data_IF_518208409298
#
_entry.id   IF_518208409298
#
_cell.length_a   1.000
_cell.length_b   1.000
_cell.length_c   1.000
_cell.angle_alpha   90.00
_cell.angle_beta   90.00
_cell.angle_gamma   90.00
#
_symmetry.space_group_name_H-M   'P 1'
#
loop_
_entity.id
_entity.type
_entity.pdbx_description
1 polymer ?
#
# COMPACT_ATOMS: atom_id res chain seq x y z
N UNK A 1 -18.97 6.68 9.73
CA UNK A 1 -18.74 7.06 11.14
C UNK A 1 -17.94 5.60 11.75
N UNK A 2 -18.26 4.19 11.39
CA UNK A 2 -17.45 2.87 11.74
C UNK A 2 -15.74 3.05 12.11
N UNK A 3 -15.15 3.47 11.01
CA UNK A 3 -14.10 3.64 11.25
C UNK A 3 -12.97 4.86 11.55
N UNK A 4 -13.74 5.92 12.37
CA UNK A 4 -13.41 6.63 13.18
C UNK A 4 -13.45 6.20 14.12
N UNK A 5 -14.03 5.38 14.76
CA UNK A 5 -14.30 5.06 16.51
C UNK A 5 -13.79 3.73 16.31
N UNK A 6 -13.35 3.40 15.58
CA UNK A 6 -12.38 2.17 15.78
C UNK A 6 -10.26 2.28 16.20
N UNK A 7 -10.32 1.68 17.23
CA UNK A 7 -8.91 2.42 18.04
C UNK A 7 -7.78 1.82 17.43
N UNK A 8 -6.84 2.92 17.73
CA UNK A 8 -5.58 2.65 17.16
C UNK A 8 -5.12 1.02 18.10
N UNK A 9 -4.46 0.52 17.10
CA UNK A 9 -3.82 -0.64 17.37
C UNK A 9 -2.62 -0.37 18.74
N UNK A 10 -3.05 -1.39 19.67
CA UNK A 10 -2.06 -1.16 21.31
C UNK A 10 -1.70 -2.69 21.65
N UNK A 11 -0.89 -3.29 21.24
CA UNK A 11 0.06 -4.17 21.53
C UNK A 11 0.73 -4.18 22.68
N UNK A 12 1.55 -5.64 23.03
CA UNK A 12 2.66 -5.46 24.15
C UNK A 12 3.79 -4.62 23.99
N UNK A 13 3.91 -4.85 22.74
CA UNK A 13 5.48 -3.89 22.29
C UNK A 13 5.10 -2.52 21.39
N UNK A 14 4.08 -2.29 21.29
CA UNK A 14 3.79 -0.69 20.53
C UNK A 14 3.87 0.42 21.58
N UNK A 15 4.44 0.96 20.71
CA UNK A 15 4.42 2.39 21.29
C UNK A 15 3.13 3.43 20.90
N UNK A 16 2.41 4.29 21.86
CA UNK A 16 1.94 4.92 21.72
C UNK A 16 1.62 5.68 20.41
N UNK A 17 0.75 6.05 19.18
CA UNK A 17 0.90 7.19 18.28
C UNK A 17 1.73 8.33 19.05
N UNK A 18 2.57 8.76 18.54
CA UNK A 18 2.80 10.60 18.65
C UNK A 18 2.16 11.39 17.96
N UNK A 19 1.74 12.42 18.98
CA UNK A 19 0.44 13.28 18.52
C UNK A 19 0.45 13.63 16.89
N UNK A 20 1.49 14.43 15.86
CA UNK A 20 1.64 14.13 14.41
C UNK A 20 1.21 12.96 14.06
N UNK A 21 1.74 12.00 14.29
CA UNK A 21 0.98 10.55 13.56
C UNK A 21 -0.64 10.07 13.84
N UNK A 22 -1.19 10.67 15.15
CA UNK A 22 -2.92 10.68 14.92
C UNK A 22 -3.08 11.15 14.38
N UNK A 23 -2.38 12.66 13.93
CA UNK A 23 -3.22 13.46 13.25
C UNK A 23 -3.31 13.00 12.08
N UNK A 24 -2.36 12.46 11.71
CA UNK A 24 -2.01 11.90 10.25
C UNK A 24 -3.12 10.53 9.77
N UNK A 25 -2.71 9.58 10.69
CA UNK A 25 -4.21 8.71 10.77
C UNK A 25 -5.90 9.51 10.77
N UNK A 26 -6.12 9.93 11.74
CA UNK A 26 -7.17 10.33 12.18
C UNK A 26 -7.33 11.38 10.53
N UNK A 27 -6.84 11.92 10.31
CA UNK A 27 -7.35 12.86 9.11
C UNK A 27 -7.53 11.87 7.58
N UNK A 28 -6.63 11.25 7.40
CA UNK A 28 -7.13 10.40 6.28
C UNK A 28 -7.81 9.20 6.35
N UNK A 29 -7.93 9.08 7.10
CA UNK A 29 -9.39 8.56 8.14
C UNK A 29 -10.71 9.15 8.00
N UNK A 30 -11.05 10.51 7.99
CA UNK A 30 -11.90 11.13 7.72
C UNK A 30 -12.18 11.53 6.47
N UNK A 31 -10.94 11.48 5.77
CA UNK A 31 -10.92 11.97 4.22
C UNK A 31 -11.48 10.38 3.84
N UNK A 32 -11.30 9.58 3.87
CA UNK A 32 -11.86 8.09 3.35
C UNK A 32 -13.25 8.57 3.45
N UNK A 33 -12.84 8.25 5.36
CA UNK A 33 -14.88 8.37 5.60
C UNK A 33 -15.85 9.50 4.85
N UNK A 34 -15.25 10.74 4.02
CA UNK A 34 -16.06 11.58 2.96
C UNK A 34 -15.68 11.26 1.77
N UNK A 35 -15.29 10.15 1.41
CA UNK A 35 -15.43 9.50 0.20
C UNK A 35 -14.25 10.05 -0.74
N UNK A 36 -12.90 10.86 0.00
CA UNK A 36 -11.83 10.89 -0.85
C UNK A 36 -11.18 10.09 -1.22
N UNK A 37 -10.86 10.03 -2.27
CA UNK A 37 -9.86 8.76 -3.33
C UNK A 37 -8.55 9.22 -3.33
N UNK A 38 -8.05 10.36 -3.37
CA UNK A 38 -6.19 10.80 -3.47
C UNK A 38 -6.06 11.45 -2.27
N UNK A 39 -4.74 11.08 -1.53
CA UNK A 39 -4.91 11.41 -0.20
C UNK A 39 -3.11 11.55 -0.48
N UNK A 40 -2.91 12.65 0.06
CA UNK A 40 -0.93 12.96 0.31
C UNK A 40 -0.81 12.80 1.31
N UNK A 41 0.04 12.05 2.13
CA UNK A 41 0.92 11.96 3.99
C UNK A 41 2.31 12.55 2.77
N UNK A 42 2.40 13.88 3.40
CA UNK A 42 3.78 14.49 3.95
C UNK A 42 4.65 14.38 4.96
N UNK A 43 5.38 13.35 5.30
CA UNK A 43 6.15 12.88 6.56
C UNK A 43 7.43 13.45 6.50
N UNK A 44 8.39 13.76 7.49
CA UNK A 44 9.60 13.71 7.38
C UNK A 44 10.26 12.03 7.56
N UNK A 45 11.69 11.98 6.99
CA UNK A 45 12.21 10.79 7.13
C UNK A 45 12.43 10.29 8.87
N UNK A 46 11.93 9.48 9.41
CA UNK A 46 12.29 9.14 10.68
C UNK A 46 11.34 9.23 11.72
N UNK A 47 9.62 9.85 10.98
CA UNK A 47 8.81 10.11 11.83
C UNK A 47 7.86 9.03 11.91
N UNK A 48 8.27 7.63 11.19
CA UNK A 48 7.53 6.70 11.55
C UNK A 48 6.18 6.11 10.48
N UNK A 49 6.62 6.54 9.27
CA UNK A 49 5.81 6.65 8.20
C UNK A 49 4.67 5.31 8.17
N UNK A 50 5.65 4.64 8.22
CA UNK A 50 5.69 2.64 8.28
C UNK A 50 4.81 2.50 8.91
N UNK A 51 5.01 3.21 10.21
CA UNK A 51 3.96 2.76 11.50
C UNK A 51 2.68 3.73 11.31
N UNK A 52 2.62 4.73 10.67
CA UNK A 52 1.31 5.54 10.45
C UNK A 52 0.20 5.17 9.50
N UNK A 53 1.17 4.30 8.67
CA UNK A 53 0.68 3.55 7.05
C UNK A 53 -0.01 2.44 7.42
N UNK A 54 0.84 1.55 9.10
CA UNK A 54 0.59 0.22 9.76
C UNK A 54 -1.14 0.63 10.23
N UNK A 55 -0.86 1.70 10.99
CA UNK A 55 -2.31 2.34 12.09
C UNK A 55 -3.48 2.54 10.90
N UNK A 56 -3.02 3.24 9.90
CA UNK A 56 -4.36 3.29 8.69
C UNK A 56 -5.02 2.05 8.19
N UNK A 57 -4.31 0.94 8.33
CA UNK A 57 -4.29 -0.04 6.95
C UNK A 57 -5.15 -1.02 8.19
N UNK A 58 -4.60 -1.24 9.51
CA UNK A 58 -5.17 -1.36 10.53
C UNK A 58 -7.03 -1.25 10.95
N UNK A 59 -6.79 0.19 10.86
CA UNK A 59 -8.05 0.43 11.54
C UNK A 59 -9.31 0.54 10.28
N UNK A 60 -8.49 0.55 8.96
CA UNK A 60 -9.85 0.46 7.48
C UNK A 60 -10.10 -1.10 7.65
N UNK A 61 -8.86 -1.95 7.64
CA UNK A 61 -9.52 -3.42 8.07
C UNK A 61 -10.20 -3.83 8.81
N UNK A 62 -9.90 -3.44 10.15
CA UNK A 62 -10.83 -3.74 11.00
C UNK A 62 -12.58 -3.20 11.41
N UNK A 63 -12.49 -1.84 10.59
CA UNK A 63 -13.89 -1.63 10.70
C UNK A 63 -14.31 -2.00 9.38
N UNK A 64 -14.01 -2.99 8.70
CA UNK A 64 -14.92 -3.41 7.10
C UNK A 64 -14.37 -2.60 5.89
N UNK A 65 -13.97 -1.40 6.44
CA UNK A 65 -14.21 -0.37 5.86
C UNK A 65 -13.16 -0.42 3.95
N UNK A 66 -12.33 -1.05 4.29
CA UNK A 66 -11.91 -1.63 3.20
C UNK A 66 -11.08 -3.15 3.18
N UNK A 67 -10.75 -3.82 2.02
CA UNK A 67 -10.49 -5.46 2.48
C UNK A 67 -9.51 -5.71 1.87
N UNK A 68 -9.33 -5.14 0.96
CA UNK A 68 -8.26 -5.64 -0.40
C UNK A 68 -6.92 -4.03 -0.43
N UNK A 69 -5.78 -4.57 0.32
CA UNK A 69 -4.92 -3.76 -0.16
C UNK A 69 -3.39 -3.93 -1.03
N UNK A 70 -3.48 -2.99 -1.68
CA UNK A 70 -2.11 -3.22 -2.17
C UNK A 70 -0.60 -1.85 -1.55
N UNK A 71 0.28 -2.44 -1.23
CA UNK A 71 1.29 -1.72 -0.20
C UNK A 71 2.45 -1.98 -1.79
N UNK A 72 3.06 -0.46 -1.88
CA UNK A 72 3.78 -0.34 -3.19
C UNK A 72 5.09 0.35 -1.99
N UNK A 73 5.91 -0.53 -2.52
CA UNK A 73 7.57 0.33 -1.93
C UNK A 73 8.30 0.19 -2.80
N UNK A 74 9.51 0.98 -2.48
CA UNK A 74 10.88 0.93 -3.29
C UNK A 74 12.32 0.11 -3.54
N UNK A 75 12.05 -0.54 -2.27
CA UNK A 75 12.82 -1.33 -2.02
C UNK A 75 12.46 -2.51 -0.79
N UNK A 76 13.18 -3.79 -1.14
CA UNK A 76 13.29 -5.37 -0.69
C UNK A 76 13.26 -5.04 0.64
N UNK A 77 14.11 -4.53 1.23
CA UNK A 77 14.59 -4.62 2.74
C UNK A 77 13.38 -3.90 3.65
N UNK A 78 13.22 -2.38 2.47
CA UNK A 78 12.20 -2.13 3.49
C UNK A 78 10.56 -2.85 3.45
N UNK A 79 10.39 -3.23 2.40
CA UNK A 79 9.04 -4.43 2.95
C UNK A 79 9.41 -5.26 3.48
N UNK A 80 10.46 -6.05 4.06
CA UNK A 80 10.86 -7.21 4.94
C UNK A 80 10.76 -6.60 6.22
N UNK A 81 11.46 -5.68 6.38
CA UNK A 81 11.16 -4.94 7.68
C UNK A 81 10.15 -4.23 7.93
N UNK A 82 9.56 -3.53 7.21
CA UNK A 82 7.88 -3.44 7.27
C UNK A 82 7.48 -4.41 7.77
N UNK A 83 6.73 -5.36 6.73
CA UNK A 83 6.37 -6.78 7.70
C UNK A 83 6.67 -7.35 8.63
N UNK A 84 8.45 -7.34 9.27
CA UNK A 84 8.41 -7.57 11.05
C UNK A 84 8.20 -7.32 11.39
N UNK A 85 8.36 -5.55 11.30
CA UNK A 85 8.15 -4.73 12.85
C UNK A 85 6.77 -4.01 12.85
N UNK A 86 6.33 -3.31 11.92
CA UNK A 86 4.73 -2.25 11.90
C UNK A 86 3.90 -3.06 11.52
N UNK A 87 3.68 -3.88 10.95
CA UNK A 87 3.01 -4.79 10.17
C UNK A 87 2.84 -6.28 10.66
N UNK A 88 3.60 -6.81 11.54
CA UNK A 88 3.81 -7.67 12.12
C UNK A 88 2.02 -8.31 13.37
N UNK A 89 1.41 -7.54 13.65
CA UNK A 89 0.24 -8.07 14.02
C UNK A 89 -0.67 -8.39 12.87
N UNK A 90 -0.58 -8.01 11.82
CA UNK A 90 -1.51 -8.43 10.42
C UNK A 90 -0.45 -9.54 9.95
N UNK A 91 0.73 -10.56 10.07
CA UNK A 91 1.64 -10.74 9.02
C UNK A 91 0.37 -12.03 8.41
N UNK A 92 -0.34 -12.46 8.92
CA UNK A 92 -1.32 -13.74 8.32
C UNK A 92 -1.71 -13.41 7.08
N UNK A 93 -2.11 -12.29 7.20
CA UNK A 93 -3.01 -11.58 6.21
C UNK A 93 -2.50 -10.84 4.79
N UNK A 94 -0.80 -10.43 5.35
CA UNK A 94 -0.16 -10.11 3.97
C UNK A 94 0.47 -11.15 3.10
N UNK A 95 0.36 -11.18 1.61
CA UNK A 95 1.22 -11.56 1.33
C UNK A 95 2.21 -10.83 0.01
N UNK A 96 3.61 -11.55 0.01
CA UNK A 96 4.45 -10.34 -0.79
C UNK A 96 4.34 -10.79 -2.54
N UNK A 97 3.94 -9.76 -3.11
CA UNK A 97 3.64 -10.59 -4.85
C UNK A 97 4.61 -10.78 -5.18
N UNK A 98 4.94 -12.27 -5.72
CA UNK A 98 5.74 -12.70 -6.59
C UNK A 98 5.04 -12.62 -8.30
N UNK A 99 5.36 -12.21 -8.95
CA UNK A 99 4.89 -12.31 -10.50
C UNK A 99 4.92 -13.66 -11.31
N UNK A 100 6.18 -14.26 -11.18
CA UNK A 100 6.77 -15.61 -11.38
C UNK A 100 5.57 -16.79 -11.06
N UNK A 101 5.64 -16.59 -9.66
CA UNK A 101 4.92 -17.95 -8.82
C UNK A 101 3.77 -18.01 -8.22
N UNK A 102 3.10 -16.74 -8.14
CA UNK A 102 1.83 -16.58 -7.74
C UNK A 102 0.69 -17.03 -8.55
N UNK A 103 -0.26 -17.52 -8.24
CA UNK A 103 -1.71 -18.12 -8.95
C UNK A 103 -2.35 -16.74 -8.34
N UNK A 104 -3.27 -16.65 -9.68
CA UNK A 104 -4.70 -15.41 -9.03
C UNK A 104 -5.37 -16.18 -8.54
N UNK A 105 -6.08 -17.39 -8.30
CA UNK A 105 -6.70 -18.45 -7.82
C UNK A 105 -6.14 -18.47 -6.15
N UNK A 106 -4.77 -18.71 -5.73
CA UNK A 106 -4.34 -18.82 -4.66
C UNK A 106 -4.22 -17.34 -3.73
N UNK A 107 -3.51 -16.22 -4.78
CA UNK A 107 -3.18 -15.03 -3.72
C UNK A 107 -4.49 -14.81 -3.28
N UNK A 108 -5.99 -14.69 -3.61
CA UNK A 108 -6.89 -13.96 -3.71
C UNK A 108 -7.49 -14.18 -1.94
N UNK A 109 -6.89 -14.68 -1.17
CA UNK A 109 -7.52 -14.87 -0.07
C UNK A 109 -6.37 -14.46 1.19
N UNK A 110 -5.73 -13.45 0.82
CA UNK A 110 -4.84 -12.40 1.09
C UNK A 110 -6.03 -10.98 1.19
N UNK A 111 -5.44 -10.14 2.56
CA UNK A 111 -5.97 -8.87 2.56
C UNK A 111 -4.89 -7.91 2.20
N UNK A 112 -3.97 -7.81 2.68
CA UNK A 112 -2.76 -6.85 2.05
C UNK A 112 -1.55 -7.31 1.12
N UNK A 113 -1.43 -7.11 0.20
CA UNK A 113 -0.28 -7.14 -0.47
C UNK A 113 0.87 -6.22 -0.78
N UNK A 114 1.84 -6.62 -0.59
CA UNK A 114 3.38 -5.99 -0.42
C UNK A 114 3.67 -6.62 -2.12
N UNK A 115 4.32 -5.33 -2.84
CA UNK A 115 4.70 -5.45 -4.04
C UNK A 115 5.73 -3.89 -3.94
N UNK A 116 6.64 -4.52 -5.03
CA UNK A 116 8.49 -3.60 -5.28
C UNK A 116 7.77 -2.84 -6.75
N UNK A 117 7.99 -1.33 -6.85
CA UNK A 117 7.86 -0.63 -7.96
C UNK A 117 8.49 -1.76 -9.22
N UNK A 118 9.84 -2.02 -8.97
CA UNK A 118 11.03 -3.05 -9.76
C UNK A 118 10.30 -3.89 -10.24
N UNK A 119 9.22 -4.42 -9.30
CA UNK A 119 9.08 -5.95 -10.00
C UNK A 119 7.63 -5.71 -10.72
N UNK A 120 7.29 -4.46 -10.93
CA UNK A 120 5.82 -4.01 -11.69
C UNK A 120 6.49 -3.85 -12.68
N UNK A 121 8.04 -2.73 -12.76
CA UNK A 121 7.83 -2.06 -14.19
C UNK A 121 8.78 -2.89 -15.20
N UNK A 122 8.92 -4.24 -14.93
CA UNK A 122 10.31 -5.34 -15.79
C UNK A 122 11.20 -5.05 -15.35
N UNK A 123 12.46 -5.75 -16.05
CA UNK A 123 13.58 -5.82 -15.76
C UNK A 123 14.27 -4.52 -16.11
N UNK A 124 15.38 -3.77 -16.05
CA UNK A 124 16.45 -2.64 -16.47
C UNK A 124 16.85 -3.06 -17.54
N UNK A 125 16.61 -3.90 -18.53
CA UNK A 125 17.78 -3.94 -19.26
C UNK A 125 16.97 -3.65 -20.87
N UNK A 126 17.01 -2.92 -21.64
CA UNK A 126 16.67 -2.43 -23.26
C UNK A 126 15.96 -1.47 -23.24
N UNK A 127 16.37 -0.50 -24.18
CA UNK A 127 15.08 0.76 -24.09
C UNK A 127 14.19 0.98 -25.28
N UNK A 128 13.22 -0.35 -24.56
CA UNK A 128 11.67 -0.21 -24.99
C UNK A 128 10.79 0.56 -23.72
N UNK A 129 10.15 1.46 -25.21
CA UNK A 129 9.03 2.17 -23.93
C UNK A 129 7.97 1.72 -23.64
N UNK A 130 7.98 0.51 -23.13
CA UNK A 130 6.73 -0.51 -22.77
C UNK A 130 6.26 -0.20 -21.38
N UNK A 131 5.51 0.70 -21.25
CA UNK A 131 4.79 0.78 -19.95
C UNK A 131 3.39 -0.22 -20.41
N UNK A 132 2.86 -0.48 -21.20
CA UNK A 132 2.19 -1.60 -21.21
C UNK A 132 2.11 -2.94 -20.28
N UNK A 133 3.72 -3.49 -20.36
CA UNK A 133 3.75 -4.68 -19.58
C UNK A 133 3.79 -4.48 -18.33
N UNK A 134 3.73 -3.61 -17.43
CA UNK A 134 3.41 -3.26 -16.28
C UNK A 134 1.96 -3.61 -15.89
N UNK A 135 0.97 -2.94 -16.81
CA UNK A 135 0.03 -3.21 -16.62
C UNK A 135 -0.84 -4.54 -17.03
N UNK A 136 -0.07 -5.47 -17.84
CA UNK A 136 -0.08 -6.92 -18.31
C UNK A 136 0.04 -7.92 -17.42
N UNK A 137 1.02 -7.66 -16.57
CA UNK A 137 1.83 -8.35 -15.75
C UNK A 137 0.65 -8.03 -14.65
N UNK A 138 0.38 -6.71 -13.72
CA UNK A 138 -1.07 -6.68 -12.81
C UNK A 138 -2.03 -7.43 -13.31
N UNK A 139 -2.51 -7.15 -14.86
CA UNK A 139 -4.22 -7.31 -15.15
C UNK A 139 -4.03 -9.46 -14.88
N UNK A 140 -2.52 -9.87 -15.36
CA UNK A 140 -2.80 -11.32 -15.03
C UNK A 140 -3.00 -12.08 -13.59
N UNK A 141 -2.59 -11.00 -12.69
CA UNK A 141 -3.13 -11.40 -11.09
C UNK A 141 -4.35 -10.72 -10.59
N UNK A 142 -4.24 -9.82 -10.88
CA UNK A 142 -5.28 -9.14 -10.55
C UNK A 142 -6.40 -8.22 -11.31
N UNK A 143 -7.73 -8.09 -11.29
CA UNK A 143 -8.83 -7.18 -12.26
C UNK A 143 -8.63 -6.07 -11.34
N UNK A 144 -8.84 -5.12 -12.59
CA UNK A 144 -9.00 -3.08 -11.73
C UNK A 144 -9.60 -2.87 -10.78
N UNK A 145 -10.79 -3.70 -10.57
CA UNK A 145 -11.27 -3.36 -9.06
C UNK A 145 -11.20 -4.27 -7.72
N UNK A 146 -9.93 -4.97 -8.34
CA UNK A 146 -9.49 -5.89 -7.25
C UNK A 146 -8.99 -5.28 -5.75
N UNK A 147 -7.98 -4.61 -5.44
CA UNK A 147 -8.31 -3.71 -4.93
C UNK A 147 -8.95 -2.11 -4.28
N UNK A 148 -9.23 -2.22 -2.78
CA UNK A 148 -10.15 -0.88 -2.76
C UNK A 148 -8.94 0.26 -2.37
N UNK A 149 -7.95 -0.27 -1.91
CA UNK A 149 -6.33 0.69 -1.14
C UNK A 149 -5.27 0.48 -2.03
N UNK A 150 -4.95 1.78 -2.52
CA UNK A 150 -3.36 1.03 -2.71
C UNK A 150 -2.24 2.51 -1.81
N UNK A 151 -1.72 1.68 -1.59
CA UNK A 151 -0.39 3.23 -1.15
C UNK A 151 0.65 3.17 -1.46
N UNK A 152 1.51 4.33 -1.72
CA UNK A 152 2.86 4.37 -2.32
C UNK A 152 3.38 4.61 -1.01
N UNK A 153 4.77 4.15 -1.24
CA UNK A 153 5.49 4.46 -0.19
C UNK A 153 6.49 5.31 -0.90
N UNK A 154 7.31 6.24 0.02
CA UNK A 154 8.13 6.94 -0.88
C UNK A 154 7.35 7.80 -2.13
N UNK A 155 6.69 8.02 -2.31
CA UNK A 155 6.28 8.18 -3.73
C UNK A 155 7.14 9.78 -4.53
N UNK A 156 7.87 10.20 -3.90
CA UNK A 156 7.83 11.61 -4.52
C UNK A 156 10.10 11.18 -4.79
N UNK A 157 10.60 9.89 -4.59
CA UNK A 157 11.33 9.07 -4.93
C UNK A 157 11.40 7.96 -6.62
N UNK A 158 12.48 9.23 -7.20
CA UNK A 158 12.58 8.41 -8.55
C UNK A 158 12.92 8.89 -9.48
N UNK A 159 13.73 8.39 -10.96
CA UNK A 159 13.51 9.23 -12.24
C UNK A 159 12.30 9.22 -12.44
N UNK A 160 12.10 10.56 -13.48
CA UNK A 160 10.50 10.51 -14.67
C UNK A 160 10.60 9.54 -14.97
N UNK A 161 10.82 8.33 -15.37
CA UNK A 161 10.71 6.39 -15.58
C UNK A 161 10.31 6.01 -14.58
N UNK A 162 10.87 6.09 -13.80
CA UNK A 162 9.95 5.49 -12.40
C UNK A 162 8.89 6.08 -11.62
N UNK A 163 8.46 7.58 -12.07
CA UNK A 163 7.05 8.58 -11.89
C UNK A 163 6.58 7.87 -12.65
N UNK A 164 6.74 7.72 -14.25
CA UNK A 164 5.47 7.34 -14.93
C UNK A 164 4.90 5.62 -14.77
N UNK A 165 6.09 4.81 -14.34
CA UNK A 165 5.44 3.44 -13.83
C UNK A 165 4.44 3.55 -12.94
N UNK A 166 5.05 3.81 -11.56
CA UNK A 166 3.84 3.89 -10.60
C UNK A 166 2.14 4.45 -10.88
N UNK A 167 2.57 5.67 -11.96
CA UNK A 167 1.43 6.10 -11.97
C UNK A 167 0.26 5.34 -12.97
N UNK A 168 1.07 4.19 -13.99
CA UNK A 168 0.23 4.12 -14.53
C UNK A 168 -0.60 2.51 -13.30
N UNK A 169 -0.04 1.76 -12.41
CA UNK A 169 -0.34 1.39 -11.47
C UNK A 169 -1.10 1.93 -11.28
N UNK A 170 -1.37 3.29 -10.56
CA UNK A 170 -2.56 3.89 -9.97
C UNK A 170 -3.92 4.34 -10.74
N UNK A 171 -3.36 4.70 -12.62
CA UNK A 171 -4.41 4.41 -13.64
C UNK A 171 -5.27 3.01 -13.06
N UNK A 172 -4.69 2.27 -13.55
CA UNK A 172 -4.94 0.78 -13.69
C UNK A 172 -6.26 -0.01 -12.31
N UNK A 173 -5.54 0.79 -11.18
CA UNK A 173 -6.42 0.56 -10.24
C UNK A 173 -6.81 1.62 -10.10
N UNK A 174 -7.66 2.67 -10.79
CA UNK A 174 -8.45 4.26 -10.40
C UNK A 174 -9.64 4.04 -9.56
N UNK A 175 -10.51 2.70 -9.39
CA UNK A 175 -11.61 2.42 -8.66
C UNK A 175 -10.90 3.09 -6.73
N UNK A 176 -9.51 2.81 -6.91
CA UNK A 176 -9.01 2.21 -5.56
C UNK A 176 -9.16 3.74 -4.65
N UNK A 177 -9.17 3.84 -3.68
CA UNK A 177 -8.36 4.71 -2.60
C UNK A 177 -6.74 5.22 -2.95
N UNK A 178 -6.56 6.11 -3.10
CA UNK A 178 -5.23 6.36 -3.15
C UNK A 178 -4.51 6.94 -2.35
N UNK A 179 -3.18 6.54 -1.86
CA UNK A 179 -2.71 7.29 -0.50
C UNK A 179 -0.89 7.54 -1.12
N UNK A 180 -0.13 8.42 -0.71
CA UNK A 180 0.79 8.54 -1.01
C UNK A 180 1.79 9.87 -0.30
#
# INVERSE_FOLDING_TARGET
ESVIRQPFYSGQNTYPPRYYQRNAVNRTLDAIARGQDRILLVMATGTGKTYTAFQIVYRLLKSGMKKKILYLADRNILVDQSIQQDFAPLEKTIHKVNFVKDDPLTITSHEIFFSLYQQLAGKDDDDTEDGDETVERLAQLFSKDFFDLVIVDECHRGSAKKESNWRKILEYFSSATQIG
#
